data_IF_873537271522
#
_entry.id   IF_873537271522
#
_cell.length_a   1.000
_cell.length_b   1.000
_cell.length_c   1.000
_cell.angle_alpha   90.00
_cell.angle_beta   90.00
_cell.angle_gamma   90.00
#
_symmetry.space_group_name_H-M   'P 1'
#
loop_
_entity.id
_entity.type
_entity.pdbx_description
1 polymer ?
#
# COMPACT_ATOMS: atom_id res chain seq x y z
N UNK A 1 -14.64 37.24 -28.53
CA UNK A 1 -15.99 37.13 -28.23
C UNK A 1 -17.05 36.13 -28.56
N UNK A 2 -17.72 35.55 -27.41
CA UNK A 2 -18.28 35.80 -26.92
C UNK A 2 -18.91 35.09 -25.51
N UNK A 3 -18.62 35.64 -24.18
CA UNK A 3 -18.73 34.84 -22.96
C UNK A 3 -20.58 34.73 -22.72
N UNK A 4 -20.86 33.22 -22.21
CA UNK A 4 -22.25 33.10 -21.77
C UNK A 4 -22.65 33.93 -20.83
N UNK A 5 -23.44 34.99 -20.56
CA UNK A 5 -24.80 35.34 -19.85
C UNK A 5 -24.81 34.37 -18.48
N UNK A 6 -24.49 34.64 -17.44
CA UNK A 6 -25.20 34.28 -16.11
C UNK A 6 -26.40 34.63 -15.97
N UNK A 7 -27.30 33.40 -15.66
CA UNK A 7 -28.99 33.67 -15.64
C UNK A 7 -29.22 33.27 -14.05
N UNK A 8 -29.40 34.14 -12.94
CA UNK A 8 -29.88 34.56 -12.02
C UNK A 8 -31.49 33.51 -12.18
N UNK A 9 -32.11 32.68 -11.72
CA UNK A 9 -33.35 32.81 -11.23
C UNK A 9 -33.95 34.34 -10.11
N UNK A 10 -34.58 34.37 -10.77
CA UNK A 10 -35.92 35.39 -10.26
C UNK A 10 -35.61 35.29 -8.32
N UNK A 11 -35.54 36.57 -7.98
CA UNK A 11 -36.16 36.92 -6.38
C UNK A 11 -37.27 36.83 -6.34
N UNK A 12 -38.00 35.84 -5.77
CA UNK A 12 -39.63 35.82 -5.27
C UNK A 12 -39.69 37.05 -4.17
N UNK A 13 -40.76 38.22 -4.97
CA UNK A 13 -42.04 38.83 -4.26
C UNK A 13 -41.90 38.84 -3.00
N UNK A 14 -41.10 40.22 -2.20
CA UNK A 14 -41.10 40.73 -1.06
C UNK A 14 -42.72 41.21 -0.68
N UNK A 15 -43.29 40.18 -0.60
CA UNK A 15 -44.64 40.34 -0.07
C UNK A 15 -44.25 40.87 1.61
N UNK A 16 -45.37 41.95 1.78
CA UNK A 16 -44.79 42.62 3.06
C UNK A 16 -44.62 41.45 4.20
N UNK A 17 -43.61 42.21 5.15
CA UNK A 17 -43.46 41.66 6.58
C UNK A 17 -44.40 42.05 7.13
N UNK A 18 -45.52 41.20 7.96
CA UNK A 18 -46.50 41.56 8.57
C UNK A 18 -45.51 42.37 10.29
N UNK A 19 -45.78 43.63 10.11
CA UNK A 19 -45.45 44.66 11.05
C UNK A 19 -45.36 44.52 12.98
N UNK A 20 -46.18 42.88 12.66
CA UNK A 20 -46.25 42.62 14.23
C UNK A 20 -46.23 41.24 14.71
N UNK A 21 -45.28 40.23 13.89
CA UNK A 21 -44.73 39.24 14.15
C UNK A 21 -44.07 39.15 15.43
N UNK A 22 -44.41 38.61 16.64
CA UNK A 22 -43.62 38.74 17.65
C UNK A 22 -42.42 38.13 17.20
N UNK A 23 -41.33 38.26 17.67
CA UNK A 23 -39.99 38.44 17.22
C UNK A 23 -39.84 36.86 17.59
N UNK A 24 -39.37 36.23 17.40
CA UNK A 24 -38.99 35.13 18.07
C UNK A 24 -37.74 35.31 18.99
N UNK A 25 -38.68 34.78 20.43
CA UNK A 25 -38.06 35.14 21.24
C UNK A 25 -36.34 35.16 21.46
N UNK A 26 -35.76 35.84 21.13
CA UNK A 26 -33.97 35.89 21.48
C UNK A 26 -33.82 35.86 23.04
N UNK A 27 -34.03 34.53 23.43
CA UNK A 27 -33.54 34.22 24.61
C UNK A 27 -32.23 35.13 25.26
N UNK A 28 -32.26 36.22 25.87
CA UNK A 28 -30.83 36.81 25.82
C UNK A 28 -30.15 35.67 27.30
N UNK A 29 -30.56 34.75 27.33
CA UNK A 29 -29.61 34.04 28.58
C UNK A 29 -28.54 32.88 27.76
N UNK A 30 -28.93 33.23 26.54
CA UNK A 30 -27.81 32.39 25.40
C UNK A 30 -27.12 33.29 24.70
N UNK A 31 -26.34 34.84 25.36
CA UNK A 31 -25.64 35.57 24.53
C UNK A 31 -24.41 35.75 25.63
N UNK A 32 -24.02 34.58 26.26
CA UNK A 32 -22.54 34.56 26.55
C UNK A 32 -21.69 35.19 25.55
N UNK A 33 -21.27 36.50 25.98
CA UNK A 33 -20.21 37.09 25.64
C UNK A 33 -19.28 35.79 24.52
N UNK A 34 -18.59 36.28 23.34
CA UNK A 34 -17.55 35.35 23.54
C UNK A 34 -16.25 35.79 23.94
N UNK A 35 -16.53 36.74 24.42
CA UNK A 35 -15.74 37.28 25.83
C UNK A 35 -15.51 36.74 27.35
N UNK A 36 -16.64 36.32 27.33
CA UNK A 36 -17.38 35.71 28.75
C UNK A 36 -16.97 34.06 28.60
N UNK A 37 -16.83 33.56 27.65
CA UNK A 37 -16.64 32.11 27.52
C UNK A 37 -14.72 32.13 27.15
N UNK A 38 -14.22 33.50 26.59
CA UNK A 38 -12.52 33.05 26.92
C UNK A 38 -11.94 33.30 27.76
N UNK A 39 -13.20 33.95 28.88
CA UNK A 39 -12.42 34.28 30.01
C UNK A 39 -12.40 33.56 30.83
N UNK A 40 -13.23 32.38 30.61
CA UNK A 40 -13.50 31.44 31.65
C UNK A 40 -13.13 30.01 30.79
N UNK A 41 -12.78 30.31 29.79
CA UNK A 41 -11.87 29.03 29.32
C UNK A 41 -10.19 28.99 30.01
N UNK A 42 -9.72 28.20 30.88
CA UNK A 42 -8.74 28.26 31.45
C UNK A 42 -7.78 28.05 30.70
N UNK A 43 -6.30 27.61 30.71
CA UNK A 43 -5.41 27.68 29.99
C UNK A 43 -5.08 26.45 30.09
N UNK A 44 -5.88 25.60 30.86
CA UNK A 44 -5.98 24.01 30.81
C UNK A 44 -7.05 23.57 30.01
N UNK A 45 -7.42 24.47 29.19
CA UNK A 45 -8.88 24.19 28.52
C UNK A 45 -8.36 23.88 27.27
N UNK A 46 -7.25 25.14 26.69
CA UNK A 46 -6.57 25.01 25.41
C UNK A 46 -6.00 23.91 25.13
N UNK A 47 -5.28 23.51 26.56
CA UNK A 47 -3.64 22.69 26.45
C UNK A 47 -4.80 21.55 26.72
N UNK A 48 -5.50 21.49 26.47
CA UNK A 48 -6.31 20.07 26.42
C UNK A 48 -7.15 19.81 25.16
N UNK A 49 -7.24 21.15 24.49
CA UNK A 49 -7.70 20.96 23.26
C UNK A 49 -6.38 21.04 21.85
N UNK A 50 -5.54 21.27 22.27
CA UNK A 50 -3.90 20.85 21.61
C UNK A 50 -3.32 19.51 21.79
N UNK A 51 -3.63 19.26 23.25
CA UNK A 51 -3.10 17.82 23.36
C UNK A 51 -4.39 16.73 22.61
N UNK A 52 -5.71 17.17 22.49
CA UNK A 52 -6.55 16.18 21.62
C UNK A 52 -6.30 16.22 20.81
N UNK A 53 -6.30 17.34 19.81
CA UNK A 53 -5.74 17.68 18.46
C UNK A 53 -4.58 16.46 18.10
N UNK A 54 -3.16 16.92 19.10
CA UNK A 54 -2.29 16.02 18.34
C UNK A 54 -2.43 14.59 18.35
N UNK A 55 -3.66 14.13 19.78
CA UNK A 55 -3.90 12.85 19.18
C UNK A 55 -4.52 12.71 18.19
N UNK A 56 -5.33 13.51 17.84
CA UNK A 56 -5.86 13.16 16.95
C UNK A 56 -5.27 12.96 15.28
N UNK A 57 -4.27 14.12 15.33
CA UNK A 57 -3.07 13.72 14.18
C UNK A 57 -2.30 12.48 14.46
N UNK A 58 -2.04 12.03 15.16
CA UNK A 58 -0.99 10.91 15.84
C UNK A 58 -1.67 9.77 15.47
N UNK A 59 -2.65 9.71 16.07
CA UNK A 59 -3.75 8.44 14.79
C UNK A 59 -4.19 8.42 13.76
N UNK A 60 -4.60 9.82 13.16
CA UNK A 60 -4.49 9.99 11.51
C UNK A 60 -3.17 9.27 11.10
N UNK A 61 -2.27 10.07 11.27
CA UNK A 61 -0.90 9.05 10.66
C UNK A 61 -0.70 7.64 10.74
N UNK A 62 -1.21 7.20 11.96
CA UNK A 62 -1.49 5.49 12.52
C UNK A 62 -2.42 4.84 11.60
N UNK A 63 -3.19 5.62 11.05
CA UNK A 63 -4.55 4.93 10.30
C UNK A 63 -3.71 5.19 8.71
N UNK A 64 -3.34 6.37 8.51
CA UNK A 64 -2.22 6.34 6.88
C UNK A 64 -1.14 5.10 6.62
N UNK A 65 -0.36 5.07 7.52
CA UNK A 65 0.89 4.16 7.27
C UNK A 65 0.08 3.20 7.38
N UNK A 66 -1.12 2.44 8.19
CA UNK A 66 -1.68 1.36 8.18
C UNK A 66 -2.00 0.84 7.14
N UNK A 67 -3.03 1.61 6.01
CA UNK A 67 -3.84 2.22 4.94
C UNK A 67 -2.59 2.16 4.09
N UNK A 68 -1.72 2.52 3.90
CA UNK A 68 -0.38 2.33 3.47
C UNK A 68 0.40 1.11 3.01
N UNK A 69 0.80 0.72 4.51
CA UNK A 69 0.84 -0.63 4.37
C UNK A 69 -0.11 -1.96 3.65
N UNK A 70 -1.02 -1.92 4.28
CA UNK A 70 -2.28 -2.70 3.36
C UNK A 70 -2.28 -2.30 2.01
N UNK A 71 -2.22 -1.52 1.70
CA UNK A 71 -2.21 -1.40 0.30
C UNK A 71 -0.56 -1.89 -0.65
N UNK A 72 0.20 -2.03 0.23
CA UNK A 72 1.70 -2.40 -0.15
C UNK A 72 1.39 -3.81 -0.21
N UNK A 73 0.88 -4.26 0.99
CA UNK A 73 1.04 -5.84 1.34
C UNK A 73 0.19 -6.63 0.64
N UNK A 74 -0.75 -5.18 -0.11
CA UNK A 74 -2.07 -6.09 -1.15
C UNK A 74 -1.57 -6.42 -2.81
N UNK A 75 0.04 -4.99 -2.94
CA UNK A 75 0.19 -5.02 -4.17
C UNK A 75 1.38 -6.36 -3.84
N UNK A 76 2.55 -6.31 -3.24
CA UNK A 76 3.33 -7.27 -2.82
C UNK A 76 2.40 -8.98 -3.11
N UNK A 77 1.22 -8.82 -2.05
CA UNK A 77 0.65 -10.13 -2.26
C UNK A 77 0.35 -10.52 -3.49
N UNK A 78 -0.55 -9.74 -4.33
CA UNK A 78 -0.93 -10.01 -5.55
C UNK A 78 0.53 -10.15 -7.13
N UNK A 79 1.20 -9.52 -6.94
CA UNK A 79 2.68 -9.74 -7.48
C UNK A 79 3.61 -11.10 -6.83
N UNK A 80 3.57 -11.50 -5.63
CA UNK A 80 3.78 -12.79 -5.24
C UNK A 80 3.08 -14.16 -5.84
N UNK A 81 1.64 -13.71 -5.57
CA UNK A 81 0.62 -14.90 -6.50
C UNK A 81 0.85 -14.90 -7.62
N UNK A 82 0.94 -13.92 -8.62
CA UNK A 82 1.45 -14.07 -10.27
C UNK A 82 2.48 -14.55 -10.28
N UNK A 83 3.80 -14.51 -9.58
CA UNK A 83 5.29 -15.27 -9.91
C UNK A 83 4.93 -17.07 -9.37
N UNK A 84 4.36 -17.08 -8.42
CA UNK A 84 3.87 -18.07 -8.05
C UNK A 84 3.23 -18.98 -9.26
N UNK A 85 1.79 -18.31 -9.75
CA UNK A 85 1.44 -19.28 -10.87
C UNK A 85 2.18 -19.19 -11.98
N UNK A 86 2.95 -18.20 -12.38
CA UNK A 86 3.80 -17.77 -13.38
C UNK A 86 4.88 -19.22 -13.50
N UNK A 87 5.44 -19.65 -12.29
CA UNK A 87 6.68 -20.17 -11.96
C UNK A 87 5.97 -21.71 -11.64
N UNK A 88 5.04 -22.14 -11.59
CA UNK A 88 3.81 -22.90 -11.61
C UNK A 88 3.83 -23.67 -13.49
N UNK A 89 2.87 -22.28 -13.76
CA UNK A 89 2.61 -22.74 -15.24
C UNK A 89 3.58 -23.02 -16.14
N UNK A 90 5.17 -22.58 -15.85
CA UNK A 90 6.36 -22.13 -16.87
C UNK A 90 6.61 -23.94 -16.21
N UNK A 91 6.63 -23.99 -14.89
CA UNK A 91 7.04 -25.71 -14.89
C UNK A 91 6.39 -26.84 -15.46
N UNK A 92 5.07 -26.09 -15.39
CA UNK A 92 3.87 -27.28 -16.35
C UNK A 92 4.17 -27.49 -17.52
N UNK A 93 4.41 -26.26 -18.49
CA UNK A 93 5.01 -26.06 -19.81
C UNK A 93 6.37 -27.13 -20.01
N UNK A 94 7.52 -27.04 -19.25
CA UNK A 94 8.77 -27.34 -19.23
C UNK A 94 8.55 -29.10 -18.82
N UNK A 95 7.55 -29.52 -17.89
CA UNK A 95 7.00 -31.13 -17.80
C UNK A 95 6.99 -31.77 -19.04
N UNK A 96 5.61 -31.03 -20.04
CA UNK A 96 4.89 -31.51 -21.16
C UNK A 96 5.88 -31.86 -22.73
N UNK A 97 6.30 -30.16 -22.21
CA UNK A 97 8.04 -30.42 -23.33
C UNK A 97 8.83 -31.26 -23.34
N UNK A 98 8.94 -32.11 -22.07
CA UNK A 98 10.11 -33.04 -22.03
C UNK A 98 9.57 -33.85 -22.16
N UNK A 99 8.12 -34.53 -22.00
CA UNK A 99 7.55 -35.92 -22.56
C UNK A 99 6.93 -35.58 -23.96
N UNK A 100 6.74 -34.18 -24.54
CA UNK A 100 6.76 -34.62 -25.70
C UNK A 100 7.93 -35.25 -26.73
N UNK A 101 9.40 -34.34 -26.09
CA UNK A 101 10.48 -34.50 -26.54
C UNK A 101 10.71 -36.05 -26.56
N UNK A 102 10.86 -36.69 -25.52
CA UNK A 102 10.54 -38.31 -25.24
C UNK A 102 9.94 -39.03 -26.21
N UNK A 103 8.82 -38.41 -25.99
CA UNK A 103 8.31 -39.36 -27.01
C UNK A 103 8.48 -39.23 -28.50
N UNK A 104 8.81 -37.61 -29.02
CA UNK A 104 9.09 -37.62 -30.30
C UNK A 104 10.77 -38.19 -30.50
N UNK A 105 11.47 -38.22 -29.59
CA UNK A 105 12.44 -38.50 -29.87
C UNK A 105 12.48 -40.41 -29.92
N UNK A 106 11.77 -40.76 -28.91
CA UNK A 106 11.46 -42.22 -28.58
C UNK A 106 11.38 -42.85 -30.05
N UNK A 107 10.34 -42.24 -31.36
CA UNK A 107 9.50 -43.05 -32.53
C UNK A 107 11.07 -42.95 -33.43
N UNK A 108 12.57 -42.37 -32.75
CA UNK A 108 13.23 -42.45 -33.90
C UNK A 108 14.28 -43.45 -32.99
N UNK A 109 14.92 -43.71 -32.53
CA UNK A 109 16.05 -44.48 -31.44
C UNK A 109 15.67 -45.01 -30.48
N UNK A 110 14.08 -45.00 -30.42
CA UNK A 110 13.69 -45.93 -28.89
C UNK A 110 13.72 -45.03 -27.80
N UNK A 111 13.32 -45.94 -26.86
CA UNK A 111 12.93 -45.75 -25.45
C UNK A 111 14.12 -45.09 -24.74
N UNK A 112 15.35 -45.82 -24.58
CA UNK A 112 16.51 -45.39 -23.77
C UNK A 112 17.16 -44.84 -24.04
N UNK A 113 17.40 -44.71 -25.23
CA UNK A 113 18.67 -43.55 -25.97
C UNK A 113 17.66 -42.27 -25.23
N UNK A 114 16.22 -42.24 -26.12
CA UNK A 114 15.50 -40.85 -25.87
C UNK A 114 15.32 -40.44 -24.76
N UNK A 115 15.34 -41.27 -23.62
CA UNK A 115 15.60 -41.01 -21.97
C UNK A 115 16.96 -40.25 -21.89
N UNK A 116 18.21 -40.74 -22.22
CA UNK A 116 19.50 -40.61 -22.02
C UNK A 116 19.33 -39.18 -22.82
N UNK A 117 19.30 -39.00 -23.95
CA UNK A 117 19.27 -37.76 -24.57
C UNK A 117 18.47 -36.44 -24.14
N UNK A 118 17.67 -36.96 -23.51
CA UNK A 118 16.36 -35.83 -22.58
C UNK A 118 17.17 -35.28 -21.73
N UNK A 119 17.58 -36.30 -20.95
CA UNK A 119 18.68 -36.39 -19.57
C UNK A 119 19.64 -35.52 -19.53
N UNK A 120 20.45 -35.76 -20.73
CA UNK A 120 21.99 -34.51 -21.25
C UNK A 120 21.46 -33.36 -21.57
N UNK A 121 19.97 -32.99 -21.74
CA UNK A 121 19.12 -31.75 -22.96
C UNK A 121 19.05 -31.22 -21.11
N UNK A 122 18.56 -31.81 -19.85
CA UNK A 122 18.41 -31.27 -18.57
C UNK A 122 19.54 -31.41 -18.41
N UNK A 123 20.83 -32.00 -18.24
CA UNK A 123 22.06 -31.61 -17.45
C UNK A 123 22.84 -30.55 -18.14
N UNK A 124 22.48 -30.35 -19.07
CA UNK A 124 22.92 -28.65 -19.70
C UNK A 124 21.99 -27.50 -19.51
N UNK A 125 21.18 -27.65 -19.32
CA UNK A 125 19.89 -26.73 -18.81
C UNK A 125 20.07 -26.20 -17.60
N UNK A 126 19.79 -27.62 -16.42
CA UNK A 126 20.37 -27.47 -15.27
C UNK A 126 21.75 -26.61 -14.65
N UNK A 127 22.82 -27.00 -15.71
CA UNK A 127 24.57 -26.57 -15.81
C UNK A 127 24.69 -24.90 -15.92
N UNK A 128 23.42 -24.38 -17.01
CA UNK A 128 23.42 -23.31 -16.97
C UNK A 128 22.71 -22.48 -16.17
N UNK A 129 21.70 -22.82 -15.81
CA UNK A 129 20.96 -21.94 -14.38
C UNK A 129 21.24 -22.09 -13.49
N UNK A 130 22.61 -22.88 -12.74
CA UNK A 130 23.26 -23.00 -11.79
C UNK A 130 24.57 -22.14 -11.34
N UNK A 131 25.27 -21.70 -13.08
CA UNK A 131 26.40 -21.18 -13.12
C UNK A 131 25.40 -19.37 -13.28
N UNK A 132 24.33 -19.07 -13.84
CA UNK A 132 23.74 -17.67 -13.81
C UNK A 132 23.34 -17.93 -12.52
N UNK A 133 22.36 -18.52 -11.49
CA UNK A 133 22.22 -18.40 -10.58
C UNK A 133 23.21 -17.83 -9.42
N UNK A 134 24.43 -18.83 -9.35
CA UNK A 134 25.59 -18.15 -8.84
C UNK A 134 26.10 -17.08 -9.06
N UNK A 135 26.02 -16.78 -10.39
CA UNK A 135 26.32 -15.17 -10.82
C UNK A 135 25.37 -14.20 -9.88
N UNK A 136 24.13 -14.85 -10.04
CA UNK A 136 23.16 -13.69 -9.54
C UNK A 136 23.08 -13.00 -7.96
N UNK A 137 23.96 -14.01 -7.46
CA UNK A 137 23.90 -14.34 -5.77
C UNK A 137 25.24 -13.39 -5.61
N UNK A 138 26.22 -13.69 -5.92
CA UNK A 138 27.95 -12.90 -5.92
C UNK A 138 27.05 -11.46 -6.19
N UNK A 139 26.48 -10.98 -7.16
CA UNK A 139 26.13 -10.23 -7.37
C UNK A 139 25.32 -9.01 -6.30
N UNK A 140 24.56 -10.35 -5.52
CA UNK A 140 23.95 -9.58 -4.06
C UNK A 140 24.37 -9.50 -2.90
N UNK A 141 25.71 -10.04 -2.61
CA UNK A 141 26.43 -10.31 -1.85
C UNK A 141 26.89 -8.60 -0.79
N UNK A 142 26.29 -7.97 -1.66
CA UNK A 142 26.43 -6.65 -1.64
C UNK A 142 25.26 -5.95 0.02
N UNK A 143 24.48 -6.99 0.40
CA UNK A 143 23.90 -6.57 1.21
C UNK A 143 24.52 -6.56 3.42
N UNK A 144 24.79 -5.18 3.40
CA UNK A 144 25.57 -4.91 4.10
C UNK A 144 25.34 -5.68 5.59
N UNK A 145 26.96 -6.06 6.12
CA UNK A 145 27.11 -6.73 7.58
C UNK A 145 26.66 -5.80 8.58
N UNK A 146 25.07 -5.38 8.73
CA UNK A 146 24.99 -4.90 9.61
C UNK A 146 24.30 -5.76 11.19
N UNK A 147 24.66 -7.35 10.99
CA UNK A 147 24.64 -7.81 11.89
C UNK A 147 26.42 -7.41 13.13
N UNK A 148 27.00 -6.96 12.69
CA UNK A 148 28.64 -6.35 13.15
C UNK A 148 28.28 -5.29 13.91
N UNK A 149 27.36 -4.14 13.21
CA UNK A 149 26.96 -3.03 14.69
C UNK A 149 25.95 -3.05 15.97
N UNK A 150 25.37 -4.48 15.51
CA UNK A 150 24.01 -5.31 16.45
C UNK A 150 25.06 -5.84 17.89
N UNK A 151 26.14 -5.92 17.83
CA UNK A 151 27.04 -6.92 18.67
C UNK A 151 27.71 -5.99 19.28
N UNK A 152 27.95 -4.56 19.02
CA UNK A 152 28.88 -3.50 19.86
C UNK A 152 28.09 -2.36 20.86
N UNK A 153 26.99 -3.07 21.27
CA UNK A 153 25.97 -2.81 22.05
C UNK A 153 25.69 -3.60 23.50
N UNK A 154 27.17 -4.27 23.95
CA UNK A 154 27.09 -3.90 25.63
C UNK A 154 27.95 -3.66 26.25
N UNK A 155 27.95 -2.78 27.19
CA UNK A 155 28.81 -2.19 28.06
C UNK A 155 28.70 -0.70 28.68
N UNK A 156 27.91 0.12 27.77
CA UNK A 156 27.51 1.35 28.49
C UNK A 156 26.56 1.16 29.72
N UNK A 157 26.06 0.54 29.72
CA UNK A 157 25.48 0.33 31.19
C UNK A 157 25.68 -0.94 32.65
N UNK A 158 27.01 -0.54 32.84
CA UNK A 158 27.35 -1.22 33.83
C UNK A 158 28.39 -0.54 34.96
#
# INVERSE_FOLDING_TARGET
>A
MTEPRNHMPGHPDAGAWPADAPAPGHDPSHAQDPEERARNESLGDMLKEVSQDLSTLIRQEIELAKAEMRESATKAGKGAGMFTGAALSGYMVLLFLSLALWAGISNLTGRVWAAIIVAVIWAIVAGVLAMVGKKELKDVDGVPQTTETVKEIPEAFK
#
